data_IF_879901242414
#
_entry.id   IF_879901242414
#
_cell.length_a   1.000
_cell.length_b   1.000
_cell.length_c   1.000
_cell.angle_alpha   90.00
_cell.angle_beta   90.00
_cell.angle_gamma   90.00
#
_symmetry.space_group_name_H-M   'P 1'
#
loop_
_entity.id
_entity.type
_entity.pdbx_description
1 polymer ?
#
# COMPACT_ATOMS: atom_id res chain seq x y z
N UNK A 1 -42.59 -19.75 -49.96
CA UNK A 1 -41.21 -20.17 -49.14
C UNK A 1 -39.90 -19.16 -50.19
N UNK A 2 -39.82 -18.80 -50.98
CA UNK A 2 -38.99 -18.34 -51.68
C UNK A 2 -38.32 -16.73 -50.74
N UNK A 3 -39.65 -16.04 -50.56
CA UNK A 3 -39.53 -15.13 -49.82
C UNK A 3 -38.96 -14.60 -48.55
N UNK A 4 -39.30 -15.64 -47.61
CA UNK A 4 -39.14 -15.94 -45.98
C UNK A 4 -37.35 -16.18 -46.29
N UNK A 5 -36.73 -16.91 -47.33
CA UNK A 5 -35.72 -17.67 -47.25
C UNK A 5 -34.45 -16.43 -48.02
N UNK A 6 -35.33 -15.41 -48.75
CA UNK A 6 -34.17 -14.39 -49.02
C UNK A 6 -34.28 -13.49 -48.20
N UNK A 7 -35.26 -12.64 -46.96
CA UNK A 7 -35.53 -12.30 -46.13
C UNK A 7 -34.66 -12.26 -44.83
N UNK A 8 -34.40 -13.73 -44.74
CA UNK A 8 -33.45 -14.54 -43.71
C UNK A 8 -31.85 -14.62 -44.25
N UNK A 9 -31.65 -14.39 -45.36
CA UNK A 9 -30.36 -14.15 -46.14
C UNK A 9 -29.93 -12.94 -46.14
N UNK A 10 -30.79 -11.73 -46.23
CA UNK A 10 -30.29 -10.59 -45.71
C UNK A 10 -30.50 -9.88 -44.81
N UNK A 11 -30.84 -10.45 -43.20
CA UNK A 11 -30.64 -9.97 -42.38
C UNK A 11 -29.32 -10.73 -41.98
N UNK A 12 -28.49 -11.73 -42.23
CA UNK A 12 -27.95 -12.38 -41.85
C UNK A 12 -26.41 -11.62 -42.64
N UNK A 13 -26.84 -11.02 -43.85
CA UNK A 13 -25.96 -9.51 -43.99
C UNK A 13 -25.57 -8.43 -43.43
N UNK A 14 -26.80 -8.39 -42.73
CA UNK A 14 -26.53 -6.96 -42.21
C UNK A 14 -26.26 -6.86 -40.79
N UNK A 15 -26.04 -8.52 -40.02
CA UNK A 15 -24.90 -8.61 -39.31
C UNK A 15 -23.61 -8.24 -39.05
N UNK A 16 -22.75 -7.48 -38.25
CA UNK A 16 -21.57 -7.13 -38.11
C UNK A 16 -21.00 -8.65 -38.32
N UNK A 17 -19.68 -8.45 -38.90
CA UNK A 17 -18.70 -9.76 -38.68
C UNK A 17 -18.70 -9.70 -36.81
N UNK A 18 -18.87 -10.48 -36.68
CA UNK A 18 -18.59 -10.77 -34.98
C UNK A 18 -16.81 -11.07 -35.51
N UNK A 19 -16.48 -10.16 -35.49
CA UNK A 19 -14.75 -10.30 -35.30
C UNK A 19 -14.85 -11.11 -34.23
N UNK A 20 -13.57 -12.38 -33.53
CA UNK A 20 -13.23 -12.63 -32.94
C UNK A 20 -12.24 -11.87 -32.35
N UNK A 21 -11.88 -10.65 -31.44
CA UNK A 21 -11.17 -9.85 -31.08
C UNK A 21 -10.53 -10.72 -29.76
N UNK A 22 -9.70 -11.60 -30.49
CA UNK A 22 -8.17 -11.60 -29.68
C UNK A 22 -7.73 -10.55 -29.70
N UNK A 23 -7.05 -9.51 -29.06
CA UNK A 23 -7.27 -9.90 -27.23
C UNK A 23 -6.27 -9.05 -26.58
N UNK A 24 -5.94 -7.46 -27.27
CA UNK A 24 -5.19 -6.68 -26.27
C UNK A 24 -6.09 -6.06 -25.33
N UNK A 25 -7.29 -6.69 -24.85
CA UNK A 25 -7.63 -6.95 -23.13
C UNK A 25 -7.05 -7.39 -22.30
N UNK A 26 -7.10 -8.76 -22.78
CA UNK A 26 -6.45 -9.82 -21.70
C UNK A 26 -4.72 -9.40 -21.80
N UNK A 27 -4.09 -9.10 -22.87
CA UNK A 27 -3.21 -8.66 -22.57
C UNK A 27 -2.12 -8.07 -21.33
N UNK A 28 -3.59 -6.63 -21.54
CA UNK A 28 -3.45 -5.86 -20.87
C UNK A 28 -4.24 -5.80 -19.44
N UNK A 29 -4.81 -6.94 -19.13
CA UNK A 29 -5.52 -7.23 -18.11
C UNK A 29 -4.56 -8.15 -17.39
N UNK A 30 -3.80 -8.83 -18.10
CA UNK A 30 -2.72 -9.64 -17.21
C UNK A 30 -1.66 -8.73 -16.76
N UNK A 31 -1.07 -7.47 -17.51
CA UNK A 31 0.02 -6.51 -16.64
C UNK A 31 -0.82 -5.91 -15.94
N UNK A 32 -1.80 -5.73 -16.01
CA UNK A 32 -2.66 -5.33 -14.43
C UNK A 32 -2.55 -5.89 -13.80
N UNK A 33 -3.05 -7.43 -13.25
CA UNK A 33 -2.85 -8.02 -12.65
C UNK A 33 -1.92 -8.79 -11.69
N UNK A 34 -0.08 -8.47 -12.62
CA UNK A 34 1.10 -8.44 -12.01
C UNK A 34 1.22 -7.35 -11.45
N UNK A 35 1.06 -6.27 -12.21
CA UNK A 35 1.32 -4.50 -11.54
C UNK A 35 0.95 -4.82 -10.07
N UNK A 36 -0.37 -4.89 -10.03
CA UNK A 36 -1.18 -5.09 -9.02
C UNK A 36 -0.96 -5.83 -7.41
N UNK A 37 -0.34 -7.53 -8.35
CA UNK A 37 0.19 -7.89 -7.05
C UNK A 37 1.45 -7.49 -6.57
N UNK A 38 2.24 -6.67 -7.91
CA UNK A 38 3.35 -6.30 -6.76
C UNK A 38 3.14 -4.68 -6.35
N UNK A 39 2.54 -3.94 -6.33
CA UNK A 39 2.04 -3.12 -5.65
C UNK A 39 1.54 -3.26 -3.93
N UNK A 40 0.74 -4.74 -4.34
CA UNK A 40 0.04 -5.21 -2.75
C UNK A 40 1.44 -5.85 -2.20
N UNK A 41 2.51 -6.45 -2.84
CA UNK A 41 3.76 -6.89 -2.26
C UNK A 41 4.53 -5.83 -1.59
N UNK A 42 4.73 -4.76 -2.33
CA UNK A 42 5.08 -3.68 -1.94
C UNK A 42 5.11 -2.96 -0.69
N UNK A 43 3.34 -2.67 -0.34
CA UNK A 43 2.72 -1.75 0.69
C UNK A 43 3.21 -3.34 1.76
N UNK A 44 3.04 -4.49 1.64
CA UNK A 44 3.54 -5.77 2.59
C UNK A 44 4.68 -5.50 3.05
N UNK A 45 5.35 -5.36 2.42
CA UNK A 45 6.89 -4.72 2.51
C UNK A 45 6.68 -3.45 3.47
N UNK A 46 6.33 -1.91 3.09
CA UNK A 46 6.01 -0.97 4.05
C UNK A 46 4.99 -1.13 5.11
N UNK A 47 4.37 -1.88 5.78
CA UNK A 47 3.14 -2.09 6.46
C UNK A 47 3.41 -3.30 7.21
N UNK A 48 3.94 -4.13 6.67
CA UNK A 48 3.71 -5.80 7.37
C UNK A 48 2.13 -6.18 6.53
N UNK A 49 2.51 -7.55 6.89
CA UNK A 49 1.35 -8.87 6.45
C UNK A 49 1.53 -9.70 7.76
N UNK A 50 0.10 -9.96 8.78
CA UNK A 50 0.57 -10.38 9.82
C UNK A 50 -0.27 -11.75 9.52
N UNK A 51 -0.43 -12.90 10.47
CA UNK A 51 -0.64 -14.03 9.87
C UNK A 51 -2.28 -13.98 10.03
N UNK A 52 -3.33 -14.96 8.98
CA UNK A 52 -4.48 -14.76 8.57
C UNK A 52 -5.23 -14.84 9.86
N UNK A 53 -4.61 -15.58 11.06
CA UNK A 53 -5.63 -15.30 12.53
C UNK A 53 -5.39 -14.22 13.20
N UNK A 54 -4.29 -13.01 12.73
CA UNK A 54 -3.97 -12.20 13.13
C UNK A 54 -4.67 -11.02 12.95
N UNK A 55 -5.47 -11.07 11.42
CA UNK A 55 -5.71 -10.10 10.53
C UNK A 55 -7.13 -9.68 11.23
N UNK A 56 -7.28 -8.37 10.69
CA UNK A 56 -8.37 -7.72 11.36
C UNK A 56 -9.82 -8.13 11.00
N UNK A 57 -11.26 -8.57 11.35
CA UNK A 57 -12.13 -8.21 10.64
C UNK A 57 -12.15 -7.04 9.52
N UNK A 58 -12.78 -7.01 8.15
CA UNK A 58 -12.27 -6.64 6.86
C UNK A 58 -11.34 -6.28 6.01
N UNK A 59 -10.41 -7.46 6.85
CA UNK A 59 -8.91 -7.51 5.75
C UNK A 59 -9.37 -8.08 4.79
N UNK A 60 -8.49 -7.57 3.08
CA UNK A 60 -8.62 -8.39 1.85
C UNK A 60 -7.11 -8.75 1.91
N UNK A 61 -7.32 -10.42 1.36
CA UNK A 61 -6.26 -10.79 1.01
C UNK A 61 -6.45 -11.54 -0.44
N UNK A 62 -5.62 -11.70 -1.31
CA UNK A 62 -5.58 -11.93 -2.88
C UNK A 62 -5.23 -13.42 -2.76
N UNK A 63 -5.33 -14.53 -3.11
CA UNK A 63 -4.43 -16.25 -3.22
C UNK A 63 -3.85 -16.23 -4.67
N UNK A 64 -3.43 -17.05 -5.07
CA UNK A 64 -2.44 -18.02 -5.77
C UNK A 64 -3.02 -17.37 -7.19
N UNK A 65 -4.45 -17.46 -7.38
CA UNK A 65 -4.77 -17.31 -8.57
C UNK A 65 -5.46 -15.58 -8.71
N UNK A 66 -5.18 -15.06 -7.73
CA UNK A 66 -5.62 -13.42 -7.98
C UNK A 66 -6.90 -13.48 -7.36
N UNK A 67 -7.63 -14.03 -6.72
CA UNK A 67 -8.74 -14.20 -5.87
C UNK A 67 -8.93 -13.07 -4.85
N UNK A 68 -9.79 -12.02 -4.71
CA UNK A 68 -10.06 -11.30 -3.07
C UNK A 68 -10.87 -12.33 -2.26
N UNK A 69 -10.45 -12.33 -1.30
CA UNK A 69 -10.83 -12.90 -0.01
C UNK A 69 -10.95 -12.33 0.66
N UNK A 70 -12.00 -11.70 1.39
CA UNK A 70 -12.43 -11.05 2.51
C UNK A 70 -12.56 -11.79 3.83
N UNK A 71 -11.84 -11.41 4.81
CA UNK A 71 -12.31 -11.58 6.42
C UNK A 71 -13.30 -11.21 7.19
N UNK A 72 -14.72 -12.11 7.36
CA UNK A 72 -15.84 -11.44 7.77
C UNK A 72 -15.90 -11.55 9.31
N UNK A 73 -15.28 -12.98 9.81
CA UNK A 73 -15.36 -13.05 11.40
C UNK A 73 -14.19 -13.78 11.79
N UNK A 74 -14.42 -13.93 13.29
CA UNK A 74 -13.35 -14.53 13.96
C UNK A 74 -13.65 -15.92 14.27
N UNK A 75 -14.36 -16.65 13.13
CA UNK A 75 -14.44 -17.99 13.59
C UNK A 75 -14.06 -18.84 13.01
N UNK A 76 -14.15 -20.29 12.76
CA UNK A 76 -13.14 -21.04 12.17
C UNK A 76 -12.82 -21.11 10.35
N UNK A 77 -13.41 -20.53 10.03
CA UNK A 77 -13.86 -20.35 9.00
C UNK A 77 -14.35 -18.52 7.67
N UNK A 78 -13.04 -17.94 8.58
CA UNK A 78 -13.50 -16.38 8.23
C UNK A 78 -13.15 -15.55 6.96
N UNK A 79 -12.80 -16.46 6.13
CA UNK A 79 -11.99 -16.14 4.84
C UNK A 79 -13.44 -16.31 3.80
N UNK A 80 -13.99 -15.02 3.21
CA UNK A 80 -14.98 -15.29 2.20
C UNK A 80 -14.77 -15.01 0.66
N UNK A 81 -14.60 -15.70 -0.46
CA UNK A 81 -14.08 -15.34 -1.46
C UNK A 81 -15.26 -14.32 -1.69
N UNK A 82 -15.05 -13.17 -2.85
CA UNK A 82 -15.80 -11.97 -3.38
C UNK A 82 -16.11 -12.44 -4.96
N UNK A 83 -15.74 -13.51 -5.34
CA UNK A 83 -16.10 -14.05 -6.85
C UNK A 83 -17.38 -14.01 -6.83
N UNK A 84 -17.97 -13.79 -8.11
CA UNK A 84 -19.39 -13.94 -8.49
C UNK A 84 -19.99 -15.39 -7.91
N UNK A 85 -19.40 -16.09 -8.73
CA UNK A 85 -19.80 -17.76 -8.68
C UNK A 85 -19.32 -18.79 -7.38
N UNK A 86 -18.33 -18.09 -7.07
CA UNK A 86 -17.79 -18.43 -5.76
C UNK A 86 -17.96 -18.29 -4.46
N UNK A 87 -19.11 -17.40 -4.15
CA UNK A 87 -19.14 -16.27 -2.97
C UNK A 87 -19.53 -17.44 -1.63
N UNK A 88 -19.77 -19.01 -2.36
CA UNK A 88 -20.17 -19.94 -1.12
C UNK A 88 -18.86 -19.93 -0.33
N UNK A 89 -17.52 -20.55 -0.67
CA UNK A 89 -16.42 -20.82 -0.73
C UNK A 89 -15.69 -20.02 0.94
N UNK A 90 -15.77 -20.69 1.34
CA UNK A 90 -15.01 -20.07 3.03
C UNK A 90 -13.87 -20.94 3.32
N UNK A 91 -12.74 -19.78 3.36
CA UNK A 91 -11.29 -20.91 3.67
C UNK A 91 -10.79 -20.68 5.22
N UNK A 92 -10.07 -21.21 6.30
CA UNK A 92 -9.88 -21.32 7.47
C UNK A 92 -8.63 -20.33 7.22
N UNK A 93 -8.60 -19.59 8.42
CA UNK A 93 -6.86 -18.94 8.67
C UNK A 93 -5.57 -19.73 8.13
N UNK A 94 -5.51 -21.21 8.58
CA UNK A 94 -4.55 -21.62 7.83
C UNK A 94 -4.79 -21.93 6.47
N UNK A 95 -5.58 -22.17 5.63
CA UNK A 95 -5.72 -22.47 4.52
C UNK A 95 -5.49 -20.94 3.48
N UNK A 96 -5.91 -19.84 4.28
CA UNK A 96 -5.04 -18.05 3.90
C UNK A 96 -4.16 -18.23 3.55
N UNK A 97 -3.51 -18.64 4.94
CA UNK A 97 -1.99 -18.29 4.95
C UNK A 97 -1.14 -19.15 3.95
N UNK A 98 -1.85 -20.64 3.39
CA UNK A 98 -0.87 -20.85 2.85
C UNK A 98 -0.93 -20.37 0.98
N UNK A 99 -2.78 -20.02 1.27
CA UNK A 99 -3.10 -20.11 -0.29
C UNK A 99 -2.57 -18.62 -0.64
N UNK A 100 -2.06 -17.72 0.49
CA UNK A 100 -1.73 -16.29 0.02
C UNK A 100 -1.30 -16.42 -1.20
N UNK A 101 -0.91 -15.34 -2.14
CA UNK A 101 0.08 -14.58 -2.79
C UNK A 101 1.51 -14.91 -2.94
N UNK A 102 2.04 -14.24 -1.29
CA UNK A 102 2.97 -13.91 -0.85
C UNK A 102 3.25 -15.41 0.24
N UNK A 103 2.30 -16.15 0.74
CA UNK A 103 2.57 -17.13 1.72
C UNK A 103 4.10 -17.58 2.23
N UNK A 104 4.76 -17.40 1.14
CA UNK A 104 6.62 -17.08 1.59
C UNK A 104 7.14 -16.42 2.84
N UNK A 105 6.33 -15.38 2.60
CA UNK A 105 6.67 -14.16 3.31
C UNK A 105 6.28 -13.56 4.30
N UNK A 106 5.41 -14.52 4.68
CA UNK A 106 4.29 -14.59 5.87
C UNK A 106 5.17 -14.98 7.29
N UNK A 107 5.19 -14.35 8.42
CA UNK A 107 4.41 -13.25 9.00
C UNK A 107 5.34 -12.16 8.35
N UNK A 108 5.08 -10.96 7.47
CA UNK A 108 5.92 -10.15 7.27
C UNK A 108 5.91 -8.71 7.80
N UNK A 109 6.91 -8.42 8.64
CA UNK A 109 7.29 -7.46 9.76
C UNK A 109 7.60 -5.69 8.69
N UNK A 110 6.52 -5.31 8.66
CA UNK A 110 6.24 -3.71 7.91
C UNK A 110 7.74 -3.11 8.39
N UNK A 111 8.46 -2.00 7.29
CA UNK A 111 9.63 -1.35 7.28
C UNK A 111 8.97 -0.15 8.35
N UNK A 112 7.66 0.42 8.55
CA UNK A 112 7.18 1.46 9.48
C UNK A 112 6.57 0.68 10.54
N UNK A 113 6.71 -0.54 11.05
CA UNK A 113 6.74 -1.64 11.93
C UNK A 113 7.55 -1.44 13.17
N UNK A 114 8.98 -1.30 12.16
CA UNK A 114 10.10 -0.99 13.46
C UNK A 114 10.29 -0.71 14.48
N UNK A 115 10.16 -0.83 15.73
CA UNK A 115 10.36 -0.24 16.89
C UNK A 115 11.67 0.22 17.14
N UNK A 116 11.75 1.68 17.57
CA UNK A 116 13.24 2.18 18.50
C UNK A 116 14.05 2.59 17.06
N UNK A 117 13.28 2.85 16.40
CA UNK A 117 13.89 3.48 14.95
C UNK A 117 13.46 4.98 14.90
N UNK A 118 13.88 5.96 14.37
CA UNK A 118 13.42 7.30 13.52
C UNK A 118 13.52 7.32 12.41
N UNK A 119 12.11 7.65 11.48
CA UNK A 119 12.10 7.73 10.50
C UNK A 119 13.06 8.05 9.65
N UNK A 120 14.03 9.04 9.95
CA UNK A 120 14.97 9.09 9.31
C UNK A 120 16.15 7.82 8.89
N UNK A 121 16.06 6.73 9.61
CA UNK A 121 17.06 5.63 9.58
C UNK A 121 16.47 4.95 8.69
N UNK A 122 14.99 4.59 8.61
CA UNK A 122 13.94 3.94 7.74
C UNK A 122 14.03 4.39 6.42
N UNK A 123 14.68 5.74 6.26
CA UNK A 123 14.91 6.31 4.84
C UNK A 123 15.73 4.85 3.64
N UNK A 124 16.38 4.71 4.04
CA UNK A 124 17.56 3.74 3.15
C UNK A 124 16.64 3.05 2.80
N UNK A 125 15.66 1.80 3.67
CA UNK A 125 14.86 0.79 2.92
C UNK A 125 13.89 1.33 2.65
N UNK A 126 13.35 2.17 2.91
CA UNK A 126 12.30 2.81 2.35
C UNK A 126 12.51 2.87 0.51
N UNK A 127 13.78 3.67 0.39
CA UNK A 127 14.43 3.81 -0.83
C UNK A 127 14.71 2.72 -1.58
N UNK A 128 15.08 1.55 -1.26
CA UNK A 128 15.06 0.31 -1.56
C UNK A 128 14.04 -0.37 -1.56
N UNK A 129 12.70 0.05 -1.00
CA UNK A 129 11.63 -0.69 -1.34
C UNK A 129 11.09 -0.36 -2.46
N UNK A 130 10.80 0.95 -3.11
CA UNK A 130 10.66 1.32 -4.21
C UNK A 130 11.11 1.08 -4.93
N UNK A 131 12.59 1.06 -5.14
CA UNK A 131 13.58 0.73 -6.26
C UNK A 131 13.18 -0.57 -6.86
N UNK A 132 13.03 -1.49 -5.58
CA UNK A 132 12.48 -3.28 -5.92
C UNK A 132 11.63 -3.37 -6.47
N UNK A 133 10.38 -2.14 -6.19
CA UNK A 133 9.34 -2.45 -7.41
C UNK A 133 9.00 -1.85 -8.42
N UNK A 134 10.09 -0.52 -8.66
CA UNK A 134 10.27 -0.55 -9.99
C UNK A 134 10.68 -1.49 -10.95
N UNK A 135 12.00 -1.66 -10.17
CA UNK A 135 12.38 -2.81 -10.83
C UNK A 135 11.89 -4.41 -11.72
N UNK A 136 10.56 -4.60 -10.37
CA UNK A 136 9.86 -5.84 -10.59
C UNK A 136 8.66 -5.44 -11.53
N UNK A 137 8.31 -3.97 -11.59
CA UNK A 137 7.58 -3.68 -12.63
C UNK A 137 7.82 -3.36 -14.18
N UNK A 138 8.88 -2.93 -14.06
CA UNK A 138 9.18 -2.87 -15.13
C UNK A 138 9.92 -4.18 -16.03
N UNK A 139 9.88 -5.31 -15.27
CA UNK A 139 10.55 -6.32 -15.77
C UNK A 139 8.93 -7.07 -16.44
N UNK A 140 8.38 -6.96 -15.66
CA UNK A 140 6.76 -7.59 -16.16
C UNK A 140 6.18 -6.68 -18.04
N UNK A 141 6.99 -5.44 -18.04
CA UNK A 141 6.55 -4.59 -18.88
C UNK A 141 7.51 -5.36 -20.03
N UNK A 142 9.01 -5.84 -19.69
CA UNK A 142 9.58 -6.49 -20.79
C UNK A 142 9.42 -7.98 -21.13
N UNK A 143 8.79 -8.77 -20.03
CA UNK A 143 8.40 -9.93 -20.41
C UNK A 143 7.04 -10.03 -21.41
N UNK A 144 5.87 -9.34 -21.04
CA UNK A 144 5.05 -8.36 -21.56
C UNK A 144 5.43 -8.51 -23.27
N UNK A 145 6.29 -7.27 -23.52
CA UNK A 145 6.75 -6.86 -24.60
C UNK A 145 7.46 -8.34 -25.95
N UNK A 146 8.34 -8.90 -24.55
CA UNK A 146 9.18 -10.26 -25.30
C UNK A 146 8.24 -11.54 -26.07
N UNK A 147 6.86 -11.48 -25.28
CA UNK A 147 5.80 -12.43 -25.40
C UNK A 147 5.17 -12.21 -26.81
N UNK A 148 4.91 -10.75 -27.19
CA UNK A 148 4.30 -10.75 -28.15
C UNK A 148 5.09 -10.94 -29.50
N UNK A 149 6.37 -11.65 -29.65
CA UNK A 149 6.68 -12.04 -30.47
C UNK A 149 6.52 -13.71 -30.93
N UNK A 150 5.56 -14.85 -29.63
CA UNK A 150 5.24 -15.82 -29.71
C UNK A 150 4.03 -15.64 -30.23
N UNK A 151 3.63 -17.42 -30.88
CA UNK A 151 2.53 -17.84 -31.81
C UNK A 151 0.92 -17.42 -30.90
N UNK A 152 0.11 -17.05 -31.17
CA UNK A 152 -0.91 -17.20 -30.05
C UNK A 152 -1.62 -18.65 -29.37
N UNK A 153 -1.19 -19.37 -30.70
CA UNK A 153 -1.35 -21.03 -30.07
C UNK A 153 -0.50 -21.87 -28.85
N UNK A 154 0.57 -21.09 -28.78
CA UNK A 154 1.77 -21.35 -28.06
C UNK A 154 0.98 -21.15 -26.50
N UNK A 155 1.46 -21.89 -25.80
CA UNK A 155 1.45 -22.00 -24.41
C UNK A 155 2.26 -21.14 -23.49
N UNK A 156 2.51 -21.04 -22.82
CA UNK A 156 3.56 -19.97 -21.68
C UNK A 156 5.10 -20.67 -22.25
N UNK A 157 5.87 -19.75 -23.04
CA UNK A 157 7.39 -20.51 -23.14
C UNK A 157 8.53 -19.69 -21.99
N UNK A 158 9.54 -19.79 -22.43
CA UNK A 158 10.89 -19.62 -21.29
C UNK A 158 11.51 -18.26 -22.10
N UNK A 159 11.51 -17.34 -21.81
CA UNK A 159 12.09 -16.24 -22.08
C UNK A 159 13.25 -15.78 -21.52
N UNK A 160 14.00 -16.78 -20.85
CA UNK A 160 15.43 -16.93 -19.99
C UNK A 160 15.61 -16.21 -18.60
N UNK A 161 16.40 -15.28 -19.41
CA UNK A 161 16.43 -13.58 -18.50
C UNK A 161 16.45 -11.90 -19.02
N UNK A 162 15.76 -11.30 -17.95
CA UNK A 162 15.56 -9.79 -18.17
C UNK A 162 16.21 -9.45 -17.14
N UNK A 163 17.33 -8.27 -17.71
CA UNK A 163 18.10 -7.66 -16.97
C UNK A 163 17.75 -6.72 -17.24
N UNK A 164 17.45 -5.31 -16.47
CA UNK A 164 17.11 -4.06 -16.27
C UNK A 164 18.42 -3.07 -16.21
N UNK A 165 18.70 -1.83 -16.32
CA UNK A 165 19.70 -1.27 -16.13
C UNK A 165 19.44 -0.66 -14.08
N UNK A 166 20.57 -1.04 -13.69
CA UNK A 166 20.76 -0.83 -11.77
C UNK A 166 19.42 -1.93 -11.37
N UNK A 167 19.40 -3.21 -11.88
CA UNK A 167 18.39 -3.73 -11.26
C UNK A 167 19.07 -5.19 -11.38
N UNK A 168 18.95 -6.67 -10.39
CA UNK A 168 19.36 -7.55 -10.56
C UNK A 168 18.70 -8.10 -11.65
N UNK A 169 19.29 -8.88 -12.17
CA UNK A 169 18.61 -10.26 -13.16
C UNK A 169 17.97 -11.24 -13.12
N UNK A 170 17.01 -10.74 -13.79
CA UNK A 170 15.64 -11.79 -12.97
C UNK A 170 15.68 -12.86 -14.34
N UNK A 171 16.09 -14.01 -13.98
CA UNK A 171 16.04 -15.54 -14.40
C UNK A 171 14.87 -16.62 -14.32
N UNK A 172 14.48 -17.41 -15.29
CA UNK A 172 13.54 -18.42 -15.33
C UNK A 172 12.09 -17.43 -15.42
N UNK A 173 12.34 -16.29 -16.46
CA UNK A 173 11.10 -16.09 -16.64
C UNK A 173 10.00 -16.83 -17.76
N UNK A 174 8.98 -16.92 -17.62
CA UNK A 174 7.51 -17.55 -18.58
C UNK A 174 7.01 -16.08 -19.30
N UNK A 175 6.54 -16.55 -20.41
CA UNK A 175 6.21 -15.68 -21.60
C UNK A 175 4.73 -15.67 -20.74
N UNK A 176 3.91 -14.05 -21.13
CA UNK A 176 2.42 -14.66 -21.12
C UNK A 176 1.76 -14.98 -22.35
N UNK A 177 1.15 -15.97 -22.24
CA UNK A 177 0.09 -16.47 -23.47
C UNK A 177 -1.13 -15.41 -23.91
N UNK A 178 -1.42 -14.98 -22.85
CA UNK A 178 -2.39 -13.43 -23.48
C UNK A 178 -1.49 -12.36 -24.18
N UNK A 179 -0.39 -12.52 -24.05
CA UNK A 179 0.04 -11.20 -24.87
C UNK A 179 0.80 -12.20 -26.20
N UNK A 180 0.60 -13.33 -26.49
CA UNK A 180 1.52 -13.73 -27.89
C UNK A 180 0.41 -13.06 -28.71
N UNK A 181 1.43 -12.22 -29.66
CA UNK A 181 0.69 -11.77 -30.81
C UNK A 181 1.27 -12.16 -31.99
N UNK A 182 2.06 -13.10 -32.15
CA UNK A 182 2.68 -14.05 -33.30
C UNK A 182 1.49 -14.61 -33.93
N UNK A 183 1.18 -15.18 -35.29
CA UNK A 183 0.29 -15.26 -36.69
C UNK A 183 -0.41 -14.67 -37.00
N UNK A 184 -0.95 -13.37 -36.13
CA UNK A 184 -1.99 -12.60 -37.43
C UNK A 184 -1.08 -10.97 -37.62
N UNK A 185 -1.40 -10.99 -38.96
CA UNK A 185 -0.81 -9.52 -38.93
C UNK A 185 -1.56 -8.52 -37.88
N UNK A 186 -0.02 -8.20 -36.88
CA UNK A 186 -0.58 -7.26 -35.88
C UNK A 186 -1.14 -6.02 -36.08
N UNK A 187 -2.17 -5.51 -36.12
CA UNK A 187 -2.23 -4.14 -36.40
C UNK A 187 -1.00 -3.39 -35.91
N UNK A 188 -0.09 -2.34 -36.39
CA UNK A 188 0.83 -1.69 -36.03
C UNK A 188 0.25 -1.31 -34.91
N UNK A 189 -0.52 -0.70 -34.79
CA UNK A 189 -1.07 0.10 -33.29
C UNK A 189 -1.45 -0.80 -32.31
N UNK A 190 -2.26 -2.27 -32.17
CA UNK A 190 -2.33 -2.96 -31.43
C UNK A 190 -0.50 -3.58 -30.18
N UNK A 191 0.47 -3.52 -31.24
CA UNK A 191 1.74 -3.22 -30.53
C UNK A 191 2.23 -2.49 -29.98
N UNK A 192 1.81 -1.24 -30.95
CA UNK A 192 1.87 0.21 -30.31
C UNK A 192 1.34 0.54 -28.83
N UNK A 193 0.28 0.39 -28.92
CA UNK A 193 -1.11 0.01 -27.77
C UNK A 193 -0.72 -0.58 -26.96
N UNK A 194 -0.06 -2.04 -26.74
CA UNK A 194 0.42 -2.66 -25.61
C UNK A 194 1.55 -2.45 -25.01
N UNK A 195 2.67 -2.14 -26.12
CA UNK A 195 3.88 -1.63 -25.55
C UNK A 195 3.84 -0.21 -24.80
N UNK A 196 3.26 0.67 -25.22
CA UNK A 196 3.30 2.52 -24.64
C UNK A 196 2.18 2.48 -23.60
N UNK A 197 1.49 1.17 -23.57
CA UNK A 197 0.67 1.36 -22.20
C UNK A 197 1.16 0.67 -21.14
N UNK A 198 2.01 -0.43 -21.02
CA UNK A 198 2.52 -1.14 -19.76
C UNK A 198 3.35 0.07 -18.95
N UNK A 199 4.36 0.43 -19.90
CA UNK A 199 4.76 1.56 -19.64
C UNK A 199 4.56 2.56 -18.80
N UNK A 200 3.39 3.66 -19.13
CA UNK A 200 2.86 4.42 -19.28
C UNK A 200 2.23 4.32 -17.41
N UNK A 201 1.81 3.08 -17.61
CA UNK A 201 1.07 2.72 -16.60
C UNK A 201 1.98 2.64 -15.34
N UNK A 202 2.92 1.52 -15.42
CA UNK A 202 3.65 1.21 -14.54
C UNK A 202 4.36 3.04 -14.30
N UNK A 203 4.77 3.95 -14.53
CA UNK A 203 5.16 4.81 -14.67
C UNK A 203 4.25 6.15 -13.76
N UNK A 204 2.61 5.73 -13.97
CA UNK A 204 2.30 6.82 -13.24
C UNK A 204 1.55 5.88 -11.98
N UNK A 205 1.82 4.19 -12.04
CA UNK A 205 1.22 3.93 -10.44
C UNK A 205 3.03 4.09 -9.86
N UNK A 206 4.47 4.23 -10.08
CA UNK A 206 5.56 4.46 -9.31
C UNK A 206 5.30 6.11 -8.89
N UNK A 207 5.02 6.62 -9.71
CA UNK A 207 4.95 8.39 -9.25
C UNK A 207 3.68 8.37 -8.24
N UNK A 208 2.73 8.03 -8.46
CA UNK A 208 1.62 7.96 -7.20
C UNK A 208 1.91 7.15 -5.94
N UNK A 209 2.78 6.56 -6.22
CA UNK A 209 3.00 5.29 -5.10
C UNK A 209 4.78 6.23 -3.87
N UNK A 210 5.31 6.90 -4.95
CA UNK A 210 6.29 8.03 -4.60
C UNK A 210 5.40 8.61 -3.69
N UNK A 211 4.83 9.50 -4.11
CA UNK A 211 3.75 10.79 -3.92
C UNK A 211 2.99 10.36 -2.09
N UNK A 212 2.69 9.08 -2.67
CA UNK A 212 2.16 8.39 -1.42
C UNK A 212 3.29 7.97 -0.13
N UNK A 213 4.03 7.67 -0.16
CA UNK A 213 5.20 7.51 0.57
C UNK A 213 5.42 8.58 1.26
N UNK A 214 5.57 9.79 0.53
CA UNK A 214 6.29 11.23 1.37
C UNK A 214 5.53 11.16 2.35
N UNK A 215 3.82 11.38 1.75
CA UNK A 215 2.80 11.60 3.03
C UNK A 215 2.96 10.68 3.81
N UNK A 216 3.28 9.35 4.03
CA UNK A 216 3.13 8.26 5.23
C UNK A 216 4.45 8.47 5.53
N UNK A 217 5.69 9.39 5.19
CA UNK A 217 7.34 9.15 5.83
C UNK A 217 6.40 10.35 6.54
N UNK A 218 5.94 11.19 6.36
CA UNK A 218 5.56 12.57 6.96
C UNK A 218 5.33 12.61 8.24
N UNK A 219 3.72 11.61 7.73
CA UNK A 219 3.12 11.08 9.07
C UNK A 219 3.53 10.29 10.09
N UNK A 220 4.83 9.30 9.55
CA UNK A 220 5.59 8.91 10.57
C UNK A 220 6.52 9.47 11.18
N UNK A 221 6.96 10.03 10.55
CA UNK A 221 7.77 10.90 11.08
C UNK A 221 7.40 12.32 12.03
N UNK A 222 6.07 12.88 11.92
CA UNK A 222 5.11 13.01 12.89
C UNK A 222 5.03 12.43 14.48
N UNK A 223 4.50 11.48 14.37
CA UNK A 223 4.16 10.40 15.29
C UNK A 223 5.27 9.76 16.13
N UNK A 224 6.23 9.60 15.38
CA UNK A 224 7.80 9.10 15.87
C UNK A 224 8.57 10.33 17.00
N UNK A 225 8.50 11.04 16.60
CA UNK A 225 8.52 12.93 17.05
C UNK A 225 7.75 13.11 18.13
N UNK A 226 6.30 12.64 18.34
CA UNK A 226 5.73 13.10 19.27
C UNK A 226 5.55 11.68 20.28
N UNK A 227 6.02 10.47 19.95
CA UNK A 227 6.45 10.09 20.87
C UNK A 227 7.91 9.65 21.96
N UNK A 228 8.60 10.53 21.20
CA UNK A 228 10.02 11.03 21.78
C UNK A 228 9.86 12.21 22.77
N UNK A 229 8.99 13.20 21.70
CA UNK A 229 8.61 14.31 22.86
C UNK A 229 7.88 13.66 24.10
N UNK A 230 7.15 12.79 24.13
CA UNK A 230 5.94 12.40 25.10
C UNK A 230 7.11 11.97 26.29
N UNK A 231 7.69 10.95 25.76
CA UNK A 231 9.03 10.25 26.43
C UNK A 231 9.70 11.08 27.36
N UNK A 232 10.67 12.19 26.73
CA UNK A 232 11.08 13.39 27.33
C UNK A 232 10.60 14.27 28.17
N UNK A 233 8.94 14.68 27.72
CA UNK A 233 8.10 15.30 28.84
C UNK A 233 8.11 14.89 30.21
N UNK A 234 7.84 13.28 30.35
CA UNK A 234 7.54 12.65 31.34
C UNK A 234 9.04 12.45 31.86
N UNK A 235 9.71 12.15 31.67
CA UNK A 235 11.39 12.55 32.11
C UNK A 235 11.03 13.59 33.10
N UNK A 236 11.17 14.82 31.96
CA UNK A 236 11.45 16.48 32.56
C UNK A 236 10.70 16.50 33.54
N UNK A 237 9.24 15.88 33.80
CA UNK A 237 8.05 16.11 35.03
C UNK A 237 8.41 15.45 35.92
N UNK A 238 9.33 14.17 36.08
CA UNK A 238 9.07 13.25 37.33
C UNK A 238 10.30 14.26 38.04
N UNK A 239 11.85 14.80 37.12
CA UNK A 239 12.56 15.22 37.63
C UNK A 239 12.56 16.94 38.11
N UNK A 240 11.53 17.37 37.41
CA UNK A 240 11.31 18.67 37.81
C UNK A 240 10.40 18.69 38.97
N UNK A 241 9.46 17.67 39.55
CA UNK A 241 8.65 17.39 40.82
C UNK A 241 9.16 17.90 41.74
N UNK A 242 11.06 17.76 42.62
CA UNK A 242 11.06 18.19 43.25
C UNK A 242 11.16 19.83 43.24
N UNK A 243 12.07 20.10 42.34
CA UNK A 243 12.66 21.42 42.34
C UNK A 243 11.32 22.63 42.07
N UNK A 244 10.54 21.80 41.96
CA UNK A 244 9.62 22.90 41.35
C UNK A 244 8.61 22.88 43.00
N UNK A 245 8.43 21.87 43.10
CA UNK A 245 8.08 21.92 44.84
C UNK A 245 8.87 23.00 45.96
N UNK A 246 10.31 22.50 45.71
CA UNK A 246 11.19 23.68 46.37
C UNK A 246 10.40 24.43 46.28
N UNK A 247 10.87 25.48 45.15
CA UNK A 247 10.90 26.86 44.58
C UNK A 247 9.50 27.36 44.69
N UNK A 248 8.23 26.56 44.45
CA UNK A 248 7.46 26.89 45.19
C UNK A 248 7.10 27.03 46.80
N UNK A 249 7.92 25.96 47.64
CA UNK A 249 7.65 26.03 48.65
C UNK A 249 8.14 27.15 49.36
N UNK A 250 9.23 27.55 48.57
CA UNK A 250 10.19 28.66 49.40
C UNK A 250 9.85 30.26 49.34
N UNK A 251 9.16 30.10 47.96
CA UNK A 251 8.43 31.20 47.75
C UNK A 251 6.91 31.60 48.60
N UNK A 252 6.39 30.79 48.68
CA UNK A 252 5.22 30.32 49.86
C UNK A 252 5.91 30.70 51.40
N UNK A 253 7.52 30.80 51.59
CA UNK A 253 7.74 31.02 52.60
C UNK A 253 8.64 32.08 52.89
N UNK A 254 8.48 33.24 51.55
CA UNK A 254 8.75 34.33 51.84
C UNK A 254 7.85 35.18 51.64
N UNK A 255 6.86 34.84 51.30
CA UNK A 255 5.26 35.62 51.05
C UNK A 255 4.59 35.87 52.52
N UNK A 256 4.68 34.18 53.27
CA UNK A 256 4.74 34.06 54.48
C UNK A 256 5.64 34.84 55.44
N UNK A 257 7.11 34.92 54.98
CA UNK A 257 7.88 36.32 55.81
C UNK A 257 7.53 37.56 55.50
N UNK A 258 6.84 37.80 54.12
CA UNK A 258 6.62 39.63 53.56
C UNK A 258 5.23 39.78 54.60
N UNK A 259 4.20 39.05 55.04
CA UNK A 259 3.23 39.24 55.59
C UNK A 259 3.35 39.59 56.88
N UNK A 260 4.78 39.26 57.45
CA UNK A 260 5.02 40.35 58.75
C UNK A 260 5.83 41.52 58.65
N UNK A 261 5.82 41.70 57.08
CA UNK A 261 5.98 43.68 57.02
C UNK A 261 4.62 43.91 56.92
N UNK A 262 4.18 45.24 57.49
CA UNK A 262 3.02 45.88 58.16
C UNK A 262 3.18 46.99 56.86
N UNK A 263 2.68 46.49 55.65
CA UNK A 263 2.13 47.61 54.36
C UNK A 263 2.46 46.41 53.18
N UNK A 264 3.00 44.75 53.33
CA UNK A 264 2.74 44.24 51.63
C UNK A 264 1.58 43.95 50.94
N UNK A 265 0.09 43.71 52.01
CA UNK A 265 -0.99 43.83 51.52
C UNK A 265 -1.64 45.39 51.71
N UNK A 266 -2.40 45.00 50.86
CA UNK A 266 -3.20 45.80 49.97
C UNK A 266 -4.33 47.00 51.15
N UNK A 267 -3.56 46.45 52.25
CA UNK A 267 -4.42 47.18 53.44
C UNK A 267 -3.60 48.27 53.91
N UNK A 268 -3.21 49.32 53.37
CA UNK A 268 -1.85 50.43 54.19
C UNK A 268 -2.84 51.60 53.12
N UNK A 269 -3.51 51.57 52.18
CA UNK A 269 -4.36 52.70 51.24
C UNK A 269 -5.64 53.03 52.85
N UNK A 270 -5.76 53.38 53.58
CA UNK A 270 -6.56 53.67 54.20
C UNK A 270 -5.61 55.12 55.23
N UNK A 271 -5.59 56.15 54.95
CA UNK A 271 -4.84 57.83 56.03
C UNK A 271 -6.23 57.57 56.61
N UNK A 272 -5.46 57.93 57.77
CA UNK A 272 -5.82 58.46 58.96
C UNK A 272 -7.62 58.55 58.79
N UNK A 273 -8.46 58.88 59.34
CA UNK A 273 -9.76 59.74 60.17
C UNK A 273 -9.05 60.98 60.40
N UNK A 274 -9.41 62.35 59.69
CA UNK A 274 -9.94 63.48 59.87
C UNK A 274 -11.07 63.78 61.49
N UNK A 275 -10.06 64.11 62.11
CA UNK A 275 -10.80 64.55 63.54
C UNK A 275 -11.42 65.87 63.74
N UNK A 276 -12.82 65.90 62.63
CA UNK A 276 -13.59 67.29 63.32
C UNK A 276 -13.65 67.97 64.77
N UNK A 277 -13.31 68.82 64.90
CA UNK A 277 -13.67 69.48 66.05
C UNK A 277 -14.91 69.58 66.52
#
# INVERSE_FOLDING_TARGET
MKQTLLLLFLIALLMPPQIAKAESGECRQRVNTEIGRELRLYRNVLFGKPRAENAPVGEVRYDTEGWAWIKTDAESLPWRNSVADQQGLEWSDTVMDEQDEHAESLPLVGIFETKRMTTSELIPYLLQSIRALECRAMSYCNIARASESFDKDDGAQDIGSVQLLGCIEFTDLESFPECHLGGETPLLLDQADGRGYCNEMVTQTIQRERELLKLVVEYDAGFRSLLQFAGNFDIFLKEMRWPLANTVRQAVELIGKLERIPCFVSSCDSSPAIKDE
#
